data_IF_752155743745
#
_entry.id   IF_752155743745
#
_cell.length_a   1.000
_cell.length_b   1.000
_cell.length_c   1.000
_cell.angle_alpha   90.00
_cell.angle_beta   90.00
_cell.angle_gamma   90.00
#
_symmetry.space_group_name_H-M   'P 1'
#
loop_
_entity.id
_entity.type
_entity.pdbx_description
1 polymer ?
#
# COMPACT_ATOMS: atom_id res chain seq x y z
N UNK A 1 -4.54 -8.32 13.20
CA UNK A 1 -4.54 -8.77 11.94
C UNK A 1 -3.54 -9.41 11.58
N UNK A 2 -3.67 -10.48 10.45
CA UNK A 2 -2.58 -11.37 9.73
C UNK A 2 -1.19 -10.28 9.22
N UNK A 3 -1.73 -8.96 8.60
CA UNK A 3 -0.99 -8.36 7.94
C UNK A 3 -0.38 -6.93 9.15
N UNK A 4 -0.81 -6.78 10.29
CA UNK A 4 -0.50 -5.87 11.25
C UNK A 4 0.14 -6.43 12.75
N UNK A 5 0.80 -7.52 12.96
CA UNK A 5 1.24 -8.06 13.82
C UNK A 5 2.31 -7.56 13.92
N UNK A 6 3.03 -6.82 14.87
CA UNK A 6 4.37 -6.05 15.57
C UNK A 6 5.57 -7.22 14.97
N UNK A 7 5.44 -8.45 15.31
CA UNK A 7 6.85 -9.45 14.92
C UNK A 7 6.83 -9.88 13.61
N UNK A 8 6.06 -9.28 12.88
CA UNK A 8 6.07 -9.68 11.35
C UNK A 8 6.61 -8.65 10.69
N UNK A 9 6.12 -7.02 11.36
CA UNK A 9 5.98 -6.00 10.84
C UNK A 9 6.16 -5.08 11.73
N UNK A 10 7.13 -4.31 12.41
CA UNK A 10 7.40 -3.41 13.15
C UNK A 10 6.76 -2.13 12.65
N UNK A 11 6.25 -1.45 13.54
CA UNK A 11 5.70 -0.29 13.52
C UNK A 11 4.52 -0.92 12.42
N UNK A 12 3.59 -1.74 12.69
CA UNK A 12 2.82 -2.12 11.41
C UNK A 12 1.34 -1.11 10.80
N UNK A 13 1.30 0.71 11.64
CA UNK A 13 0.22 1.15 11.59
C UNK A 13 1.50 2.55 10.78
N UNK A 14 2.92 2.63 10.62
CA UNK A 14 3.24 3.27 9.92
C UNK A 14 3.28 2.51 8.41
N UNK A 15 3.13 3.53 7.46
CA UNK A 15 3.64 3.36 6.21
C UNK A 15 5.06 4.03 6.42
N UNK A 16 5.80 3.24 5.81
CA UNK A 16 7.70 2.86 5.93
C UNK A 16 7.74 1.50 4.86
N UNK A 17 7.92 2.32 3.29
CA UNK A 17 8.59 0.92 2.47
C UNK A 17 9.65 0.00 2.56
N UNK A 18 10.52 1.13 3.55
CA UNK A 18 11.65 0.14 3.49
C UNK A 18 12.22 -0.19 4.81
N UNK A 19 11.08 -0.52 4.98
CA UNK A 19 11.28 -2.02 6.17
C UNK A 19 10.89 -3.87 5.48
N UNK A 20 10.69 -3.55 4.05
CA UNK A 20 11.07 -4.65 3.41
C UNK A 20 12.34 -4.21 2.43
N UNK A 21 13.08 -3.48 2.88
CA UNK A 21 14.45 -3.48 2.28
C UNK A 21 15.79 -3.67 3.23
N UNK A 22 16.56 -4.45 3.14
CA UNK A 22 18.00 -4.45 4.12
C UNK A 22 19.36 -3.36 3.49
N UNK A 23 19.89 -3.20 4.24
CA UNK A 23 21.12 -2.33 4.18
C UNK A 23 21.57 -2.14 2.92
N UNK A 24 21.54 -3.35 1.98
CA UNK A 24 21.99 -3.31 0.92
C UNK A 24 21.45 -2.55 -0.22
N UNK A 25 19.65 -2.83 0.15
CA UNK A 25 18.62 -2.18 -0.79
C UNK A 25 18.25 -3.65 -1.41
N UNK A 26 18.57 -4.66 -0.90
CA UNK A 26 17.50 -5.84 -1.22
C UNK A 26 16.60 -6.25 -0.47
N UNK A 27 15.38 -6.95 -0.98
CA UNK A 27 14.15 -7.82 0.21
C UNK A 27 14.73 -8.29 1.26
N UNK A 28 14.54 -7.59 2.56
CA UNK A 28 14.86 -8.00 3.88
C UNK A 28 13.99 -9.38 3.68
N UNK A 29 14.38 -10.68 4.00
CA UNK A 29 13.86 -11.82 4.50
C UNK A 29 13.62 -11.63 5.46
N UNK A 30 13.91 -10.85 7.10
CA UNK A 30 13.22 -10.53 8.09
C UNK A 30 12.47 -10.15 8.42
N UNK A 31 11.06 -9.66 7.14
CA UNK A 31 9.99 -9.06 6.95
C UNK A 31 9.14 -9.64 6.34
N UNK A 32 7.99 -10.55 6.66
CA UNK A 32 7.18 -11.23 5.87
C UNK A 32 6.63 -10.51 4.94
N UNK A 33 6.82 -11.69 3.78
CA UNK A 33 6.06 -10.93 2.87
C UNK A 33 4.34 -11.25 2.53
N UNK A 34 4.09 -9.74 2.33
CA UNK A 34 2.41 -9.28 2.59
C UNK A 34 1.54 -10.26 1.41
N UNK A 35 2.04 -10.54 0.17
CA UNK A 35 1.13 -11.48 -0.62
C UNK A 35 1.05 -12.60 0.53
N UNK A 36 1.55 -13.48 1.08
CA UNK A 36 0.94 -14.37 1.65
C UNK A 36 0.05 -14.77 2.84
N UNK A 37 -0.68 -13.41 2.78
CA UNK A 37 -1.91 -13.24 3.83
C UNK A 37 -2.56 -12.19 3.19
N UNK A 38 -2.45 -11.72 2.20
CA UNK A 38 -3.03 -10.26 1.54
C UNK A 38 -4.30 -10.82 0.75
N UNK A 39 -3.80 -11.83 0.62
CA UNK A 39 -4.99 -12.98 -0.62
C UNK A 39 -5.41 -13.87 -0.30
N UNK A 40 -5.38 -14.18 0.95
CA UNK A 40 -5.32 -15.27 1.73
C UNK A 40 -4.79 -16.59 1.34
N UNK A 41 -5.09 -17.57 1.78
CA UNK A 41 -4.04 -18.58 2.06
C UNK A 41 -5.12 -19.98 1.61
N UNK A 42 -4.19 -21.23 1.37
CA UNK A 42 -4.83 -22.36 1.47
C UNK A 42 -5.81 -22.32 -0.22
N UNK A 43 -6.90 -23.33 0.28
CA UNK A 43 -7.64 -24.11 -1.02
C UNK A 43 -8.50 -22.51 -1.86
N UNK A 44 -8.67 -21.96 -1.16
CA UNK A 44 -9.68 -20.48 -1.17
C UNK A 44 -8.58 -19.36 -1.27
N UNK A 45 -7.42 -19.44 -1.39
CA UNK A 45 -6.74 -18.12 -1.86
C UNK A 45 -7.25 -17.41 -3.11
N UNK A 46 -7.23 -16.48 -3.14
CA UNK A 46 -7.78 -15.35 -4.31
C UNK A 46 -6.59 -15.93 -5.44
N UNK A 47 -7.94 -16.51 -6.35
CA UNK A 47 -7.33 -16.71 -7.63
C UNK A 47 -6.65 -15.76 -8.60
N UNK A 48 -7.11 -14.75 -8.36
CA UNK A 48 -6.53 -13.17 -9.32
C UNK A 48 -5.26 -12.82 -8.88
N UNK A 49 -4.26 -13.08 -7.66
CA UNK A 49 -3.66 -12.74 -6.97
C UNK A 49 -2.22 -12.13 -7.83
N UNK A 50 -2.03 -13.49 -8.94
CA UNK A 50 -0.95 -13.29 -9.90
C UNK A 50 -1.17 -11.89 -10.68
N UNK A 51 -2.54 -11.87 -11.11
CA UNK A 51 -3.12 -10.37 -12.39
C UNK A 51 -3.17 -9.55 -11.36
N UNK A 52 -3.68 -9.65 -10.12
CA UNK A 52 -3.41 -8.30 -9.12
C UNK A 52 -2.16 -7.55 -8.92
N UNK A 53 -1.45 -8.61 -9.03
CA UNK A 53 0.48 -8.00 -8.19
C UNK A 53 0.81 -7.42 -9.61
N UNK A 54 0.37 -8.18 -10.69
CA UNK A 54 1.47 -7.83 -12.21
C UNK A 54 0.31 -6.65 -12.72
N UNK A 55 -1.05 -6.48 -12.31
CA UNK A 55 -1.00 -5.02 -13.18
C UNK A 55 -1.11 -4.31 -11.82
N UNK A 56 -1.15 -4.38 -10.36
CA UNK A 56 -0.79 -3.11 -9.89
C UNK A 56 0.62 -2.60 -10.16
N UNK A 57 1.91 -3.62 -10.29
CA UNK A 57 3.31 -3.17 -10.97
C UNK A 57 3.27 -2.28 -12.14
N UNK A 58 2.60 -2.85 -13.21
CA UNK A 58 2.56 -2.44 -14.35
C UNK A 58 1.99 -0.85 -13.93
N UNK A 59 0.58 -0.51 -13.47
CA UNK A 59 -0.21 0.96 -13.39
C UNK A 59 0.99 1.60 -12.45
N UNK A 60 1.79 1.28 -11.55
CA UNK A 60 2.43 2.01 -10.85
C UNK A 60 3.87 2.53 -11.52
N UNK A 61 4.36 1.82 -12.11
CA UNK A 61 5.99 1.93 -12.86
C UNK A 61 4.94 2.79 -14.13
N UNK A 62 4.43 2.82 -15.10
CA UNK A 62 3.52 3.53 -15.64
C UNK A 62 3.08 4.56 -15.56
N UNK A 63 2.99 5.38 -14.26
CA UNK A 63 2.16 6.10 -13.39
C UNK A 63 2.88 7.36 -13.45
N UNK A 64 4.67 6.40 -12.72
CA UNK A 64 5.39 7.18 -12.25
C UNK A 64 6.72 7.08 -13.64
N UNK A 65 6.54 6.57 -14.68
CA UNK A 65 7.10 6.87 -15.86
C UNK A 65 6.71 7.68 -16.21
N UNK A 66 5.48 8.33 -16.78
CA UNK A 66 4.82 9.37 -17.35
C UNK A 66 4.23 10.76 -16.40
N UNK A 67 3.76 10.65 -15.47
CA UNK A 67 3.19 11.05 -14.41
C UNK A 67 4.22 11.89 -13.30
N UNK A 68 4.42 13.28 -13.60
CA UNK A 68 4.17 13.37 -11.89
C UNK A 68 3.57 13.81 -10.91
N UNK A 69 3.32 13.24 -10.17
CA UNK A 69 2.28 13.37 -8.69
C UNK A 69 2.90 14.29 -7.63
N UNK A 70 2.14 15.67 -7.89
CA UNK A 70 1.90 16.55 -7.23
C UNK A 70 0.65 16.51 -6.48
N UNK A 71 0.43 17.24 -4.94
CA UNK A 71 -0.66 17.34 -4.36
C UNK A 71 -1.31 18.84 -4.60
N UNK A 72 -2.81 18.70 -4.45
CA UNK A 72 -3.25 19.83 -4.68
C UNK A 72 -3.16 20.97 -3.86
N UNK A 73 -3.22 22.18 -4.36
CA UNK A 73 -3.16 23.75 -4.44
C UNK A 73 -4.04 24.17 -3.24
N UNK A 74 -3.98 24.44 -2.22
CA UNK A 74 -4.81 25.07 -1.12
C UNK A 74 -5.77 26.90 -1.68
N UNK A 75 -6.07 27.74 -0.80
CA UNK A 75 -6.53 28.78 -1.42
C UNK A 75 -5.26 30.01 -1.29
N UNK A 76 -4.09 29.69 -0.61
CA UNK A 76 -3.37 30.51 -1.05
C UNK A 76 -2.19 29.82 -1.75
N UNK A 77 -2.57 29.00 -2.63
CA UNK A 77 -1.28 28.37 -3.55
C UNK A 77 -0.21 27.70 -2.70
N UNK A 78 -0.56 26.80 -1.69
CA UNK A 78 0.71 25.87 -1.26
C UNK A 78 0.15 24.13 -1.02
N UNK A 79 1.01 23.35 -1.28
CA UNK A 79 0.48 22.48 -1.04
C UNK A 79 -0.53 21.73 -0.51
N UNK A 80 -1.06 21.09 -0.42
CA UNK A 80 -2.20 20.85 0.67
C UNK A 80 -1.89 19.11 0.73
N UNK A 81 -1.57 18.40 1.78
CA UNK A 81 -1.18 16.81 1.38
C UNK A 81 -3.28 16.35 1.83
N UNK A 82 -3.53 15.20 1.10
CA UNK A 82 -4.25 14.47 1.47
C UNK A 82 -4.35 13.46 3.03
N UNK A 83 -5.42 13.79 4.05
CA UNK A 83 -5.69 14.09 5.20
C UNK A 83 -5.11 12.43 5.32
N UNK A 84 -5.20 11.31 4.64
CA UNK A 84 -5.19 10.30 4.42
C UNK A 84 -6.31 9.30 5.70
N UNK A 85 -7.21 9.76 5.33
CA UNK A 85 -8.63 9.51 6.61
C UNK A 85 -8.69 7.93 5.36
N UNK A 86 -9.47 7.04 6.25
CA UNK A 86 -10.17 5.94 5.48
C UNK A 86 -11.09 5.80 5.90
N UNK A 87 -12.17 5.00 4.71
CA UNK A 87 -13.83 4.96 5.33
C UNK A 87 -13.85 3.68 6.52
N UNK A 88 -14.32 4.06 7.31
CA UNK A 88 -14.09 3.11 8.55
C UNK A 88 -15.86 2.42 9.19
N UNK A 89 -16.21 2.55 7.88
CA UNK A 89 -17.97 1.89 7.41
C UNK A 89 -17.82 0.51 8.02
N UNK A 90 -19.40 -0.01 7.66
CA UNK A 90 -19.49 -1.78 8.12
C UNK A 90 -19.19 -2.34 6.46
N UNK A 91 -18.68 -1.92 5.53
CA UNK A 91 -18.23 -2.63 4.56
C UNK A 91 -16.93 -3.31 4.88
N UNK A 92 -16.31 -4.57 4.12
CA UNK A 92 -15.49 -5.48 3.74
C UNK A 92 -13.90 -4.81 3.08
N UNK A 93 -14.17 -3.79 2.59
CA UNK A 93 -13.38 -3.21 2.13
C UNK A 93 -12.89 -1.98 2.15
N UNK A 94 -11.70 -1.45 2.86
CA UNK A 94 -11.21 -0.12 2.99
C UNK A 94 -10.67 0.62 1.92
N UNK A 95 -10.87 1.93 1.95
CA UNK A 95 -10.77 2.87 0.61
C UNK A 95 -10.48 4.05 1.46
N UNK A 96 -10.02 5.04 0.38
CA UNK A 96 -9.50 6.49 1.00
C UNK A 96 -10.81 6.90 0.87
N UNK A 97 -10.94 8.28 1.96
CA UNK A 97 -12.48 9.34 1.75
C UNK A 97 -12.21 9.75 0.84
N UNK A 98 -13.26 10.30 -0.09
CA UNK A 98 -12.82 10.88 -1.56
C UNK A 98 -11.63 12.21 -0.91
N UNK A 99 -10.54 12.44 -1.71
CA UNK A 99 -9.81 13.45 -1.90
C UNK A 99 -9.63 14.19 -2.76
N UNK A 100 -9.00 15.08 -3.26
CA UNK A 100 -8.52 16.12 -4.46
C UNK A 100 -7.63 15.82 -4.86
N UNK A 101 -6.63 15.72 -6.03
CA UNK A 101 -5.70 15.51 -6.63
C UNK A 101 -5.41 16.70 -7.38
#
# INVERSE_FOLDING_TARGET
SILHTEEDYPEPELFNPSRFLDAEGKLNPNVKDPETAAFGFGRHACPGKHIAVASLWIVVASILACCTIEPELDENGKPSKPKGEWYSGPTLLNHPLPFKC
#
